data_IF_022340117929
#
_entry.id   IF_022340117929
#
_cell.length_a   1.000
_cell.length_b   1.000
_cell.length_c   1.000
_cell.angle_alpha   90.00
_cell.angle_beta   90.00
_cell.angle_gamma   90.00
#
_symmetry.space_group_name_H-M   'P 1'
#
loop_
_entity.id
_entity.type
_entity.pdbx_description
1 polymer ?
#
# COMPACT_ATOMS: atom_id res chain seq x y z
N UNK A 1 1.96 21.58 -3.74
CA UNK A 1 0.72 21.14 -4.64
C UNK A 1 -0.34 22.09 -5.03
N UNK A 2 -0.77 22.71 -6.21
CA UNK A 2 -2.10 22.75 -6.14
C UNK A 2 -3.38 21.79 -5.92
N UNK A 3 -4.80 23.07 -5.95
CA UNK A 3 -5.98 22.00 -6.30
C UNK A 3 -6.02 21.20 -7.38
N UNK A 4 -5.59 22.10 -8.43
CA UNK A 4 -5.56 20.74 -9.94
C UNK A 4 -4.63 19.49 -9.59
N UNK A 5 -3.42 18.96 -8.87
CA UNK A 5 -2.82 17.83 -8.71
C UNK A 5 -3.37 17.19 -7.86
N UNK A 6 -3.95 17.93 -6.71
CA UNK A 6 -4.86 17.28 -5.42
C UNK A 6 -5.71 17.84 -4.82
N UNK A 7 -7.20 17.77 -5.18
CA UNK A 7 -8.01 18.82 -4.38
C UNK A 7 -8.41 17.54 -2.90
N UNK A 8 -7.94 18.19 -1.94
CA UNK A 8 -7.90 18.16 -0.39
C UNK A 8 -9.81 17.94 -0.16
N UNK A 9 -10.75 18.88 -0.88
CA UNK A 9 -11.69 18.91 -0.81
C UNK A 9 -12.68 17.63 -1.24
N UNK A 10 -12.00 16.94 -1.69
CA UNK A 10 -12.30 15.64 -2.74
C UNK A 10 -11.88 14.45 -1.73
N UNK A 11 -12.63 14.34 -0.94
CA UNK A 11 -12.59 13.08 0.68
C UNK A 11 -12.35 11.83 0.11
N UNK A 12 -12.92 11.48 -1.24
CA UNK A 12 -13.06 9.98 -1.88
C UNK A 12 -11.65 10.08 -2.08
N UNK A 13 -11.04 10.98 -2.88
CA UNK A 13 -9.61 11.02 -3.39
C UNK A 13 -8.84 11.17 -2.65
N UNK A 14 -9.26 11.55 -1.18
CA UNK A 14 -7.70 11.50 -0.41
C UNK A 14 -7.84 10.21 0.56
N UNK A 15 -9.05 9.43 0.33
CA UNK A 15 -9.17 8.13 0.97
C UNK A 15 -8.47 6.90 -0.29
N UNK A 16 -8.56 7.10 -1.14
CA UNK A 16 -8.06 6.92 -2.04
C UNK A 16 -6.67 6.49 -2.17
N UNK A 17 -5.77 7.55 -2.41
CA UNK A 17 -4.63 8.01 -2.68
C UNK A 17 -3.73 8.02 -1.12
N UNK A 18 -4.19 8.90 -0.22
CA UNK A 18 -3.15 8.04 1.14
C UNK A 18 -4.09 7.61 2.37
N UNK A 19 -4.89 6.65 2.06
CA UNK A 19 -6.03 5.72 3.58
C UNK A 19 -4.88 4.34 3.06
N UNK A 20 -5.04 3.49 4.04
CA UNK A 20 -4.97 1.94 4.17
C UNK A 20 -4.46 1.47 3.55
N UNK A 21 -5.86 1.47 2.66
CA UNK A 21 -5.91 -0.05 1.27
C UNK A 21 -4.67 0.53 0.22
N UNK A 22 -4.55 1.73 -0.39
CA UNK A 22 -3.40 2.29 -1.04
C UNK A 22 -1.86 1.85 -0.41
N UNK A 23 -1.36 2.34 1.09
CA UNK A 23 -0.60 1.91 1.19
C UNK A 23 -0.19 0.18 1.16
N UNK A 24 -1.56 -0.45 1.85
CA UNK A 24 -1.18 -1.73 1.70
C UNK A 24 -0.84 -2.30 -0.02
N UNK A 25 -1.56 -1.49 -0.67
CA UNK A 25 -1.12 -1.89 -2.22
C UNK A 25 0.51 -2.05 -2.55
N UNK A 26 0.67 -0.53 -2.27
CA UNK A 26 2.19 -0.25 -2.60
C UNK A 26 3.49 -0.45 -1.61
N UNK A 27 2.95 -1.43 -0.66
CA UNK A 27 3.74 -1.75 0.27
C UNK A 27 4.49 -0.97 1.55
N UNK A 28 3.75 0.05 1.54
CA UNK A 28 4.03 1.20 3.19
C UNK A 28 3.08 0.76 4.06
N UNK A 29 2.42 -0.12 3.97
CA UNK A 29 1.57 -0.80 5.29
C UNK A 29 2.03 -2.33 4.83
N UNK A 30 2.22 -3.24 6.29
CA UNK A 30 2.74 -4.66 6.56
C UNK A 30 1.15 -5.10 6.56
N UNK A 31 0.57 -4.61 7.69
CA UNK A 31 -0.36 -5.26 8.10
C UNK A 31 -1.86 -4.12 8.31
N UNK A 32 -3.17 -4.58 7.21
CA UNK A 32 -4.51 -3.99 7.51
C UNK A 32 -5.25 -4.54 8.01
N UNK A 33 -5.79 -3.84 9.29
CA UNK A 33 -6.78 -4.72 10.24
C UNK A 33 -8.06 -3.76 10.24
N UNK A 34 -8.61 -4.70 11.24
CA UNK A 34 -10.37 -4.09 11.65
C UNK A 34 -10.06 -3.27 12.64
N UNK A 35 -10.81 -2.13 12.33
CA UNK A 35 -11.19 -0.83 13.41
C UNK A 35 -11.62 -1.17 14.87
N UNK A 36 -11.24 -2.25 15.53
CA UNK A 36 -11.06 -2.37 16.80
C UNK A 36 -9.92 -2.31 17.60
N UNK A 37 -10.07 -2.26 18.73
CA UNK A 37 -8.95 -2.57 19.65
C UNK A 37 -8.58 -3.89 19.64
N UNK A 38 -9.43 -4.25 19.69
CA UNK A 38 -9.41 -6.12 19.71
C UNK A 38 -8.08 -6.42 18.81
N UNK A 39 -8.50 -6.10 17.21
CA UNK A 39 -7.93 -6.71 16.30
C UNK A 39 -6.52 -5.96 16.57
N UNK A 40 -6.53 -4.63 17.01
CA UNK A 40 -4.77 -3.80 17.25
C UNK A 40 -4.17 -4.57 18.05
N UNK A 41 -4.73 -4.91 19.57
CA UNK A 41 -3.90 -5.55 20.17
C UNK A 41 -3.54 -6.99 19.94
N UNK A 42 -4.13 -8.12 19.20
CA UNK A 42 -3.50 -9.20 18.47
C UNK A 42 -2.49 -9.06 17.42
N UNK A 43 -2.68 -8.31 16.80
CA UNK A 43 -1.50 -8.00 15.57
C UNK A 43 -0.24 -7.14 16.39
N UNK A 44 -0.69 -6.20 17.46
CA UNK A 44 0.65 -5.67 17.75
C UNK A 44 1.63 -6.56 18.27
N UNK A 45 0.66 -8.09 19.55
CA UNK A 45 1.14 -8.62 20.14
C UNK A 45 1.85 -9.69 18.76
N UNK A 46 1.44 -9.82 18.21
CA UNK A 46 1.50 -10.92 17.35
C UNK A 46 3.42 -10.30 16.68
N UNK A 47 3.39 -8.79 15.92
CA UNK A 47 4.46 -8.50 15.97
C UNK A 47 5.67 -8.69 17.10
N UNK A 48 5.19 -7.88 18.08
CA UNK A 48 6.32 -8.06 19.51
C UNK A 48 6.79 -9.32 19.60
N UNK A 49 6.03 -10.37 19.13
CA UNK A 49 7.01 -11.67 19.91
C UNK A 49 7.76 -12.15 18.52
N UNK A 50 7.75 -11.64 17.21
CA UNK A 50 8.80 -12.01 15.69
C UNK A 50 9.85 -11.28 15.67
N UNK A 51 11.14 -12.35 15.79
CA UNK A 51 12.50 -12.58 15.79
C UNK A 51 12.76 -11.15 14.86
N UNK A 52 14.33 -10.36 15.20
CA UNK A 52 14.03 -9.38 14.55
C UNK A 52 14.52 -9.36 12.98
N UNK A 53 14.93 -10.98 12.53
CA UNK A 53 15.07 -10.95 11.07
C UNK A 53 13.95 -10.60 10.09
N UNK A 54 12.56 -11.39 11.05
CA UNK A 54 11.70 -11.19 10.40
C UNK A 54 10.84 -9.70 10.37
N UNK A 55 11.12 -8.84 11.27
CA UNK A 55 10.81 -7.61 11.11
C UNK A 55 11.61 -6.85 10.35
N UNK A 56 13.16 -7.41 10.45
CA UNK A 56 13.71 -6.13 9.11
C UNK A 56 13.39 -6.68 7.49
N UNK A 57 13.17 -8.16 7.13
CA UNK A 57 13.02 -8.41 5.91
C UNK A 57 11.35 -7.60 5.71
N UNK A 58 10.31 -7.01 6.25
CA UNK A 58 9.38 -6.19 6.56
C UNK A 58 9.28 -4.99 5.99
N UNK A 59 10.90 -4.33 6.55
CA UNK A 59 11.47 -3.03 6.08
C UNK A 59 11.82 -2.59 4.95
N UNK A 60 11.09 -1.42 4.16
CA UNK A 60 11.20 -1.14 2.67
C UNK A 60 12.86 0.14 2.89
N UNK A 61 13.37 0.33 3.96
CA UNK A 61 14.82 0.31 3.32
C UNK A 61 15.58 -0.37 4.70
N UNK A 62 16.79 0.17 4.60
CA UNK A 62 17.91 -0.31 5.64
C UNK A 62 18.67 -1.41 4.90
N UNK A 63 18.78 -1.96 3.61
CA UNK A 63 19.61 -2.71 2.93
C UNK A 63 19.85 -1.65 1.13
N UNK A 64 21.14 -1.75 0.95
CA UNK A 64 21.28 -1.25 -0.19
C UNK A 64 19.82 -2.07 -1.59
N UNK A 65 19.73 -3.38 -1.41
CA UNK A 65 19.04 -4.21 -2.29
C UNK A 65 17.32 -3.14 -1.96
N UNK A 66 17.07 -3.04 -0.96
CA UNK A 66 15.75 -2.39 -0.24
C UNK A 66 15.76 -0.61 -0.81
N UNK A 67 17.14 -0.16 -1.05
CA UNK A 67 17.11 1.21 -1.66
C UNK A 67 17.26 0.96 -2.81
N UNK A 68 17.32 0.34 -3.58
CA UNK A 68 17.10 0.23 -4.96
C UNK A 68 16.40 -0.50 -5.27
N UNK A 69 15.15 -1.41 -5.11
CA UNK A 69 13.81 -1.48 -5.21
C UNK A 69 12.99 -0.35 -5.03
N UNK A 70 13.15 0.70 -3.68
CA UNK A 70 12.44 1.59 -3.97
C UNK A 70 12.72 2.86 -4.99
N UNK A 71 14.06 2.88 -5.14
CA UNK A 71 14.13 3.68 -6.53
C UNK A 71 13.24 2.88 -7.62
N UNK A 72 13.34 1.65 -8.24
CA UNK A 72 12.69 1.25 -8.96
C UNK A 72 11.42 1.73 -9.30
N UNK A 73 10.61 1.45 -7.53
CA UNK A 73 8.93 1.51 -7.63
C UNK A 73 9.10 3.25 -8.17
N UNK A 74 9.82 4.08 -7.21
CA UNK A 74 9.47 5.36 -7.70
C UNK A 74 9.91 5.79 -9.45
N UNK A 75 10.48 5.17 -10.09
CA UNK A 75 11.11 5.10 -11.37
C UNK A 75 9.30 4.23 -11.96
N UNK A 76 9.16 3.76 -11.74
CA UNK A 76 7.65 2.91 -12.21
C UNK A 76 6.70 3.32 -11.91
N UNK A 77 6.51 4.31 -11.12
CA UNK A 77 5.58 5.28 -10.98
C UNK A 77 6.00 6.23 -11.57
N UNK A 78 6.86 7.16 -11.84
CA UNK A 78 6.95 8.02 -12.58
C UNK A 78 6.99 7.77 -13.98
N UNK A 79 7.03 6.80 -14.45
CA UNK A 79 6.71 6.21 -15.89
C UNK A 79 5.33 6.23 -16.26
N UNK A 80 4.91 5.48 -15.17
CA UNK A 80 3.50 5.23 -15.21
C UNK A 80 2.56 6.67 -14.96
N UNK A 81 2.96 7.95 -14.35
CA UNK A 81 2.46 8.97 -14.90
C UNK A 81 0.65 8.75 -13.96
N UNK A 82 0.48 8.38 -12.98
CA UNK A 82 -0.60 7.90 -12.69
C UNK A 82 -1.48 9.27 -12.04
N UNK A 83 -2.64 9.66 -12.34
CA UNK A 83 -3.75 10.62 -12.40
C UNK A 83 -4.06 10.37 -11.01
N UNK A 84 -4.32 9.42 -10.75
CA UNK A 84 -5.23 8.62 -9.73
C UNK A 84 -4.56 7.26 -9.08
N UNK A 85 -5.13 7.10 -7.70
CA UNK A 85 -4.72 5.83 -7.20
C UNK A 85 -5.30 4.51 -7.86
N UNK A 86 -6.36 4.39 -8.20
CA UNK A 86 -7.00 3.56 -9.15
C UNK A 86 -5.88 2.92 -10.57
N UNK A 87 -4.98 3.92 -11.16
CA UNK A 87 -4.33 3.49 -12.14
C UNK A 87 -2.71 2.99 -11.51
N UNK A 88 -2.70 3.12 -10.37
CA UNK A 88 -1.54 2.47 -9.75
C UNK A 88 -1.86 1.03 -9.32
N UNK A 89 -3.20 0.82 -8.87
CA UNK A 89 -3.76 -0.50 -8.64
C UNK A 89 -3.71 -1.39 -9.91
N UNK A 90 -4.36 -0.69 -10.89
CA UNK A 90 -4.56 -1.43 -12.16
C UNK A 90 -2.82 -1.74 -12.64
N UNK A 91 -2.07 -1.10 -12.57
CA UNK A 91 -0.97 -1.87 -12.39
C UNK A 91 -0.17 -2.78 -11.82
N UNK A 92 -0.48 -2.67 -10.73
CA UNK A 92 -0.69 -3.90 -9.66
C UNK A 92 -0.92 -5.02 -10.24
N UNK A 93 -2.17 -4.90 -11.17
CA UNK A 93 -2.72 -6.35 -11.57
C UNK A 93 -3.92 -6.36 -10.87
N UNK A 94 -4.92 -5.12 -10.33
CA UNK A 94 -6.00 -5.71 -9.82
C UNK A 94 -6.87 -5.03 -10.86
N UNK A 95 -7.75 -5.99 -11.91
CA UNK A 95 -8.66 -5.62 -12.62
C UNK A 95 -10.04 -4.87 -12.54
N UNK A 96 -10.41 -4.74 -11.48
CA UNK A 96 -11.43 -3.50 -11.44
C UNK A 96 -11.43 -3.05 -9.79
N UNK A 97 -9.76 -2.15 -10.39
CA UNK A 97 -9.32 -1.12 -9.37
C UNK A 97 -10.80 -0.64 -8.40
N UNK A 98 -11.86 0.27 -8.92
CA UNK A 98 -12.53 0.78 -8.33
C UNK A 98 -13.46 0.07 -7.38
N UNK A 99 -13.23 -1.56 -7.26
CA UNK A 99 -14.30 -2.26 -6.26
C UNK A 99 -13.53 -2.17 -5.10
N UNK A 100 -11.90 -2.08 -5.29
CA UNK A 100 -11.40 -2.46 -4.00
C UNK A 100 -11.52 -1.09 -2.98
N UNK A 101 -12.26 -0.13 -3.45
CA UNK A 101 -12.77 0.84 -2.49
C UNK A 101 -13.83 0.39 -1.48
N UNK A 102 -14.73 -0.07 -1.89
CA UNK A 102 -16.13 -0.21 -1.05
C UNK A 102 -16.09 -1.96 -0.64
N UNK A 103 -14.92 -2.39 -0.57
CA UNK A 103 -14.84 -4.38 -0.62
C UNK A 103 -14.73 -4.00 0.95
N UNK A 104 -15.35 -5.08 2.04
CA UNK A 104 -15.03 -5.28 2.97
C UNK A 104 -13.57 -5.62 3.75
N UNK A 105 -12.96 -5.45 4.25
CA UNK A 105 -11.40 -5.44 4.61
C UNK A 105 -10.80 -7.00 4.64
N UNK A 106 -11.80 -7.87 5.12
CA UNK A 106 -11.99 -9.55 4.84
C UNK A 106 -11.50 -9.70 3.04
N UNK A 107 -12.69 -9.17 2.11
CA UNK A 107 -12.89 -9.28 0.76
C UNK A 107 -11.33 -8.62 0.24
N UNK A 108 -11.20 -7.73 0.94
CA UNK A 108 -10.12 -6.99 0.60
C UNK A 108 -8.83 -7.48 0.36
N UNK A 109 -8.56 -7.63 1.64
CA UNK A 109 -7.07 -9.00 1.90
C UNK A 109 -7.16 -10.41 1.62
N UNK A 110 -8.15 -11.12 0.53
CA UNK A 110 -8.32 -12.13 0.14
C UNK A 110 -8.26 -12.14 -1.13
N UNK A 111 -7.95 -10.70 -1.48
CA UNK A 111 -8.32 -10.87 -3.63
C UNK A 111 -7.38 -9.51 -3.81
N UNK A 112 -6.66 -8.60 -3.24
CA UNK A 112 -5.59 -7.76 -3.51
C UNK A 112 -4.71 -8.21 -3.72
N UNK A 113 -3.97 -7.99 -5.38
CA UNK A 113 -2.73 -7.78 -5.54
C UNK A 113 -2.15 -6.48 -5.60
N UNK A 114 -0.61 -6.60 -4.32
CA UNK A 114 0.23 -5.76 -3.93
C UNK A 114 1.11 -5.65 -5.15
N UNK A 115 1.72 -3.92 -5.55
CA UNK A 115 2.10 -3.53 -5.96
C UNK A 115 3.87 -4.11 -5.90
N UNK A 116 3.94 -4.72 -6.98
CA UNK A 116 5.61 -5.46 -6.97
C UNK A 116 6.56 -4.62 -7.96
N UNK A 117 7.49 -4.46 -8.11
CA UNK A 117 8.54 -4.20 -8.38
C UNK A 117 9.87 -5.09 -9.03
N UNK A 118 10.18 -5.64 -10.01
CA UNK A 118 10.93 -6.67 -10.02
C UNK A 118 12.27 -6.02 -10.04
N UNK A 119 13.42 -6.95 -9.47
CA UNK A 119 14.69 -5.71 -9.65
C UNK A 119 15.20 -5.79 -11.32
N UNK A 120 15.43 -5.27 -11.55
CA UNK A 120 16.03 -4.53 -12.72
C UNK A 120 17.43 -5.17 -13.47
#
# INVERSE_FOLDING_TARGET
MGRSEFDASDRALVFRTTGGKHKYIVGDCNYLIADSLAAFHQQASLIADLPWPEIEAMRRIGSEAKVRAQMALTQKINELAPTDARDVWAAAGNSVPQSLVDMSLETFLSNVQRLSVEEA
#
